data_IF_672611593311
#
_entry.id   IF_672611593311
#
_cell.length_a   1.000
_cell.length_b   1.000
_cell.length_c   1.000
_cell.angle_alpha   90.00
_cell.angle_beta   90.00
_cell.angle_gamma   90.00
#
_symmetry.space_group_name_H-M   'P 1'
#
loop_
_entity.id
_entity.type
_entity.pdbx_description
1 polymer ?
#
# COMPACT_ATOMS: atom_id res chain seq x y z
N UNK A 1 -4.00 -9.76 -0.31
CA UNK A 1 -3.96 -8.36 -0.32
C UNK A 1 -3.69 -8.03 -1.77
N UNK A 2 -4.34 -7.50 -2.79
CA UNK A 2 -3.89 -6.35 -3.66
C UNK A 2 -2.51 -5.74 -3.47
N UNK A 3 -1.29 -5.68 -4.39
CA UNK A 3 -0.65 -4.81 -4.36
C UNK A 3 0.04 -4.54 -5.61
N UNK A 4 0.80 -2.82 -5.43
CA UNK A 4 1.85 -2.58 -6.80
C UNK A 4 2.82 -1.57 -6.72
N UNK A 5 3.29 -1.41 -7.51
CA UNK A 5 4.95 -1.24 -7.41
C UNK A 5 4.82 0.26 -6.25
N UNK A 6 6.07 0.39 -5.54
CA UNK A 6 6.12 1.56 -5.05
C UNK A 6 7.66 2.11 -4.81
N UNK A 7 8.48 1.80 -5.49
CA UNK A 7 9.83 2.04 -6.25
C UNK A 7 9.91 3.58 -5.84
N UNK A 8 9.06 4.36 -6.90
CA UNK A 8 9.04 5.81 -6.66
C UNK A 8 8.24 6.57 -5.68
N UNK A 9 7.41 5.65 -4.88
CA UNK A 9 6.42 6.72 -3.81
C UNK A 9 7.26 6.60 -3.05
N UNK A 10 7.42 8.36 -2.69
CA UNK A 10 8.31 8.74 -1.22
C UNK A 10 8.09 8.86 -0.43
N UNK A 11 6.85 8.12 0.69
CA UNK A 11 7.11 7.01 1.67
C UNK A 11 7.65 5.95 1.66
N UNK A 12 6.59 4.85 0.74
CA UNK A 12 6.96 3.67 1.18
C UNK A 12 8.14 2.77 0.12
N UNK A 13 8.98 3.93 -0.34
CA UNK A 13 9.83 3.22 -1.31
C UNK A 13 11.02 3.13 0.05
N UNK A 14 10.80 3.87 1.25
CA UNK A 14 11.65 4.00 2.51
C UNK A 14 11.93 2.41 3.16
N UNK A 15 10.92 1.42 3.08
CA UNK A 15 11.07 0.13 3.31
C UNK A 15 11.23 -0.77 2.78
N UNK A 16 11.36 -2.11 3.41
CA UNK A 16 11.87 -3.36 2.69
C UNK A 16 12.90 -3.50 2.51
N UNK A 17 13.83 -4.56 1.98
CA UNK A 17 15.27 -4.75 2.15
C UNK A 17 16.19 -4.07 0.51
N UNK A 18 16.72 -4.12 0.30
CA UNK A 18 17.75 -3.17 -0.47
C UNK A 18 17.48 -4.25 -1.48
N UNK A 19 17.82 -3.50 -3.12
CA UNK A 19 17.75 -4.60 -4.36
C UNK A 19 16.76 -5.57 -4.59
N UNK A 20 15.66 -5.60 -3.84
CA UNK A 20 13.83 -6.23 -3.99
C UNK A 20 12.96 -4.88 -4.52
N UNK A 21 11.94 -5.24 -5.38
CA UNK A 21 11.32 -4.31 -5.81
C UNK A 21 10.26 -4.28 -4.88
N UNK A 22 10.14 -2.38 -4.36
CA UNK A 22 9.36 -2.30 -3.30
C UNK A 22 7.48 -2.17 -3.74
N UNK A 23 6.83 -3.23 -2.63
CA UNK A 23 5.56 -3.46 -3.41
C UNK A 23 4.56 -2.68 -1.69
N UNK A 24 3.54 -1.89 -2.27
CA UNK A 24 2.69 -1.69 -1.21
C UNK A 24 1.19 -1.92 -1.42
N UNK A 25 0.64 -2.13 0.07
CA UNK A 25 -1.32 -2.60 -0.72
C UNK A 25 -1.96 -1.41 -1.48
N UNK A 26 -2.45 -2.08 -2.02
CA UNK A 26 -3.93 -0.54 -2.86
C UNK A 26 -4.71 -0.61 -1.44
N UNK A 27 -4.75 0.84 -1.56
CA UNK A 27 -5.66 1.46 -0.78
C UNK A 27 -6.64 1.94 -0.96
N UNK A 28 -7.92 1.64 -1.33
CA UNK A 28 -9.12 2.01 -1.74
C UNK A 28 -9.96 3.50 -0.71
N UNK A 29 -9.98 4.67 -1.24
CA UNK A 29 -10.70 5.69 -0.22
C UNK A 29 -11.95 5.38 0.15
N UNK A 30 -12.55 5.58 1.12
CA UNK A 30 -13.96 5.53 1.46
C UNK A 30 -14.62 5.78 0.44
N UNK A 31 -14.80 7.07 -0.19
CA UNK A 31 -15.87 7.21 -1.40
C UNK A 31 -15.88 6.43 -2.44
N UNK A 32 -14.89 5.86 -2.34
CA UNK A 32 -14.91 4.76 -3.69
C UNK A 32 -15.11 3.26 -3.21
N UNK A 33 -15.49 2.96 -2.07
CA UNK A 33 -15.84 1.51 -1.65
C UNK A 33 -16.88 0.48 -2.18
N UNK A 34 -17.93 1.61 -2.39
CA UNK A 34 -19.01 0.76 -3.23
C UNK A 34 -18.33 0.98 -4.58
N UNK A 35 -18.31 1.55 -5.45
CA UNK A 35 -17.64 1.39 -7.02
C UNK A 35 -16.80 -0.20 -6.43
N UNK A 36 -15.74 0.01 -5.63
CA UNK A 36 -14.60 -1.11 -5.35
C UNK A 36 -15.34 -2.03 -5.93
N UNK A 37 -16.51 -2.52 -4.62
CA UNK A 37 -17.15 -3.45 -4.28
C UNK A 37 -17.92 -4.52 -4.94
N UNK A 38 -18.64 -3.36 -5.75
CA UNK A 38 -19.45 -3.68 -7.06
C UNK A 38 -19.31 -3.64 -8.45
N UNK A 39 -17.86 -3.42 -8.57
CA UNK A 39 -17.02 -3.89 -9.96
C UNK A 39 -16.76 -5.13 -10.29
N UNK A 40 -18.02 -4.71 -11.53
CA UNK A 40 -17.60 -6.00 -12.41
C UNK A 40 -16.86 -5.72 -14.00
N UNK A 41 -16.35 -4.59 -14.03
CA UNK A 41 -15.90 -3.76 -15.33
C UNK A 41 -14.48 -4.17 -15.45
N UNK A 42 -13.85 -4.88 -15.87
CA UNK A 42 -12.03 -4.94 -15.82
C UNK A 42 -11.22 -3.47 -15.79
N UNK A 43 -11.49 -2.87 -16.97
CA UNK A 43 -10.99 -1.48 -16.65
C UNK A 43 -10.92 -0.51 -15.70
N UNK A 44 -12.22 -0.87 -14.85
CA UNK A 44 -12.34 0.26 -13.77
C UNK A 44 -11.69 -0.63 -12.77
N UNK A 45 -11.85 -1.38 -12.59
CA UNK A 45 -11.31 -2.65 -11.44
C UNK A 45 -9.65 -2.66 -11.74
N UNK A 46 -9.10 -2.01 -12.92
CA UNK A 46 -7.29 -1.01 -13.02
C UNK A 46 -7.67 0.00 -12.56
N UNK A 47 -8.18 0.53 -12.65
CA UNK A 47 -8.07 2.01 -11.96
C UNK A 47 -8.18 2.46 -10.85
N UNK A 48 -8.57 1.53 -9.93
CA UNK A 48 -7.99 1.22 -8.54
C UNK A 48 -6.89 0.32 -8.04
N UNK A 49 -5.67 -0.16 -8.81
CA UNK A 49 -4.93 -0.18 -8.63
C UNK A 49 -3.45 0.70 -8.52
N UNK A 50 -3.63 1.76 -8.05
CA UNK A 50 -2.91 3.06 -8.06
C UNK A 50 -2.45 3.02 -6.66
N UNK A 51 -0.84 3.64 -6.25
CA UNK A 51 -0.27 4.29 -5.07
C UNK A 51 -1.14 5.04 -4.47
N UNK A 52 -1.50 4.75 -2.79
CA UNK A 52 -2.27 5.47 -2.39
C UNK A 52 -1.02 7.39 -2.02
N UNK A 53 -1.88 8.21 -1.62
CA UNK A 53 -0.79 9.73 -1.97
C UNK A 53 0.04 9.96 -0.24
N UNK A 54 1.11 9.45 -0.51
CA UNK A 54 1.93 9.31 0.51
C UNK A 54 1.24 10.89 1.30
N UNK A 55 1.12 11.78 0.88
CA UNK A 55 0.94 13.19 1.74
C UNK A 55 -0.29 13.07 2.69
N UNK A 56 -1.41 12.17 2.33
CA UNK A 56 -2.22 11.23 3.33
C UNK A 56 -2.26 10.09 3.77
N UNK A 57 -0.27 9.69 4.26
CA UNK A 57 -0.23 8.88 4.60
C UNK A 57 1.04 8.99 6.18
N UNK A 58 0.98 8.55 7.55
CA UNK A 58 2.01 8.82 8.69
C UNK A 58 2.71 7.16 8.35
N UNK A 59 3.46 7.69 9.08
CA UNK A 59 4.73 6.56 9.59
C UNK A 59 5.85 6.86 11.00
N UNK A 60 5.67 5.99 11.56
CA UNK A 60 6.68 5.97 12.35
C UNK A 60 7.37 4.54 13.22
N UNK A 61 8.46 5.03 13.60
CA UNK A 61 9.58 3.53 13.80
C UNK A 61 7.92 2.16 14.71
N UNK A 62 8.62 1.45 14.27
CA UNK A 62 7.80 -0.06 14.42
C UNK A 62 8.33 -0.14 16.33
N UNK A 63 7.87 -0.35 17.23
CA UNK A 63 8.21 -0.44 18.54
C UNK A 63 9.36 -1.95 18.47
N UNK A 64 10.54 -2.05 19.11
CA UNK A 64 11.94 -2.54 19.04
C UNK A 64 10.83 -4.15 19.94
N UNK A 65 11.23 -4.89 18.54
CA UNK A 65 10.40 -6.59 19.26
C UNK A 65 11.14 -6.58 20.29
N UNK A 66 10.10 -7.02 21.53
CA UNK A 66 10.74 -7.31 23.04
C UNK A 66 11.19 -9.17 22.41
N UNK A 67 12.51 -8.92 22.78
CA UNK A 67 13.03 -10.75 22.77
C UNK A 67 12.12 -11.42 23.68
N UNK A 68 11.12 -12.60 23.38
CA UNK A 68 10.26 -13.26 24.48
C UNK A 68 11.50 -14.61 24.92
N UNK A 69 11.68 -14.04 26.47
CA UNK A 69 12.55 -14.89 26.77
C UNK A 69 12.20 -16.19 26.44
N UNK A 70 13.29 -17.25 25.51
CA UNK A 70 12.93 -18.75 25.89
C UNK A 70 13.59 -19.67 27.19
#
# INVERSE_FOLDING_TARGET
MLTVNSDKHSLMNRFHAPSKENRMIVIVPRSEWDDWLTCRNPELARSFMRPYPAARMDAEPAPLRLKEKV
#
